data_IF_447081056262
#
_entry.id   IF_447081056262
#
_cell.length_a   1.000
_cell.length_b   1.000
_cell.length_c   1.000
_cell.angle_alpha   90.00
_cell.angle_beta   90.00
_cell.angle_gamma   90.00
#
_symmetry.space_group_name_H-M   'P 1'
#
loop_
_entity.id
_entity.type
_entity.pdbx_description
1 polymer ?
#
# COMPACT_ATOMS: atom_id res chain seq x y z
N UNK A 1 -17.03 -1.04 -1.75
CA UNK A 1 -16.18 -2.15 -1.76
C UNK A 1 -15.04 -1.32 -2.19
N UNK A 2 -13.97 -1.56 -1.66
CA UNK A 2 -12.37 -0.77 -1.84
C UNK A 2 -12.17 -2.02 -3.08
N UNK A 3 -12.39 -0.96 -4.20
CA UNK A 3 -12.11 -1.74 -6.07
C UNK A 3 -10.59 -2.26 -5.91
N UNK A 4 -9.64 -1.41 -4.77
CA UNK A 4 -7.89 -1.72 -5.21
C UNK A 4 -8.00 -2.65 -4.84
N UNK A 5 -8.87 -3.77 -3.49
CA UNK A 5 -8.36 -5.02 -2.92
C UNK A 5 -9.04 -5.82 -3.85
N UNK A 6 -9.98 -5.68 -4.53
CA UNK A 6 -10.71 -7.02 -5.22
C UNK A 6 -10.00 -7.26 -6.63
N UNK A 7 -9.43 -6.19 -7.18
CA UNK A 7 -8.76 -6.02 -8.56
C UNK A 7 -7.14 -7.33 -8.27
N UNK A 8 -6.56 -6.86 -9.71
CA UNK A 8 -5.16 -7.65 -9.78
C UNK A 8 -3.96 -7.19 -9.08
N UNK A 9 -3.16 -8.28 -8.98
CA UNK A 9 -1.96 -7.44 -8.07
C UNK A 9 -1.71 -5.91 -8.54
N UNK A 10 -1.67 -5.95 -10.03
CA UNK A 10 -1.29 -4.89 -10.47
C UNK A 10 -1.80 -3.20 -10.29
N UNK A 11 -3.40 -3.88 -9.90
CA UNK A 11 -4.13 -2.50 -9.85
C UNK A 11 -4.01 -2.34 -8.31
N UNK A 12 -3.64 -3.00 -7.88
CA UNK A 12 -3.13 -2.84 -6.49
C UNK A 12 -2.23 -1.88 -5.86
N UNK A 13 -1.06 -2.79 -6.63
CA UNK A 13 0.38 -1.85 -6.81
C UNK A 13 0.54 -0.17 -7.21
N UNK A 14 -0.85 -0.20 -8.34
CA UNK A 14 -1.14 1.54 -8.75
C UNK A 14 -1.71 2.03 -7.70
N UNK A 15 -2.46 1.43 -7.29
CA UNK A 15 -3.01 2.24 -6.31
C UNK A 15 -2.34 2.43 -4.79
N UNK A 16 -1.24 1.66 -4.48
CA UNK A 16 -0.53 1.98 -3.59
C UNK A 16 0.51 3.13 -4.65
N UNK A 17 1.00 3.65 -5.44
CA UNK A 17 1.05 4.39 -5.79
C UNK A 17 0.70 5.84 -5.62
N UNK A 18 -0.05 5.80 -6.33
CA UNK A 18 -1.34 7.06 -6.14
C UNK A 18 -1.35 7.44 -4.66
N UNK A 19 -1.64 6.07 -3.91
CA UNK A 19 -1.90 6.49 -2.25
C UNK A 19 -0.54 7.21 -1.72
N UNK A 20 0.54 7.28 -1.94
CA UNK A 20 1.75 7.40 -1.66
C UNK A 20 2.35 8.87 -2.28
N UNK A 21 1.63 8.67 -3.51
CA UNK A 21 2.57 9.56 -4.53
C UNK A 21 4.17 9.58 -4.66
N UNK A 22 4.33 8.57 -5.03
CA UNK A 22 5.82 7.65 -5.33
C UNK A 22 5.82 6.30 -5.78
N UNK A 23 6.56 5.67 -6.56
CA UNK A 23 6.78 4.97 -6.89
C UNK A 23 7.77 4.03 -5.63
N UNK A 24 7.68 2.29 -5.35
CA UNK A 24 7.93 2.06 -4.25
C UNK A 24 8.60 0.68 -4.84
N UNK A 25 9.22 0.26 -3.36
CA UNK A 25 9.74 -1.38 -3.40
C UNK A 25 8.83 -1.98 -2.22
N UNK A 26 8.80 -3.69 -2.73
CA UNK A 26 8.43 -4.57 -1.43
C UNK A 26 9.78 -4.70 -0.71
N UNK A 27 9.26 -3.90 0.66
CA UNK A 27 10.34 -4.95 1.58
C UNK A 27 10.26 -6.30 1.49
N UNK A 28 8.88 -6.22 1.98
CA UNK A 28 8.20 -7.48 2.18
C UNK A 28 6.98 -7.90 0.99
N UNK A 29 7.10 -9.01 0.19
CA UNK A 29 6.02 -9.14 -0.59
C UNK A 29 4.94 -10.11 -0.21
N UNK A 30 4.23 -9.94 0.58
CA UNK A 30 2.84 -11.12 1.02
C UNK A 30 2.06 -11.80 -0.08
N UNK A 31 2.31 -13.27 0.05
CA UNK A 31 1.28 -14.08 -1.10
C UNK A 31 -0.07 -12.93 -1.61
N UNK A 32 -0.03 -12.96 -2.47
CA UNK A 32 -1.51 -12.25 -3.46
C UNK A 32 -2.72 -13.24 -3.17
N UNK A 33 -3.11 -12.13 -2.19
CA UNK A 33 -4.83 -12.62 -1.42
C UNK A 33 -5.60 -11.37 -1.33
N UNK A 34 -6.70 -11.34 -1.31
CA UNK A 34 -7.82 -10.03 -0.61
C UNK A 34 -7.16 -10.07 0.47
N UNK A 35 -7.05 -10.42 1.42
CA UNK A 35 -6.68 -10.36 2.88
C UNK A 35 -5.25 -9.88 3.40
N UNK A 36 -4.55 -10.21 2.50
CA UNK A 36 -3.64 -9.27 2.76
C UNK A 36 -3.19 -8.13 1.76
N UNK A 37 -4.11 -8.01 1.25
CA UNK A 37 -3.86 -6.77 0.32
C UNK A 37 -5.05 -5.86 0.92
N UNK A 38 -5.69 -6.13 1.99
CA UNK A 38 -6.28 -5.73 2.79
C UNK A 38 -5.67 -4.73 3.87
N UNK A 39 -4.71 -5.78 4.54
CA UNK A 39 -3.81 -5.42 5.76
C UNK A 39 -2.58 -4.34 5.00
N UNK A 40 -2.35 -4.16 4.25
CA UNK A 40 -1.77 -3.33 3.70
C UNK A 40 -2.27 -2.05 3.49
N UNK A 41 -3.10 -2.23 2.78
CA UNK A 41 -4.30 -0.75 2.29
C UNK A 41 -4.26 -0.05 3.82
N UNK A 42 -4.84 -1.19 4.92
CA UNK A 42 -5.34 -0.46 6.15
C UNK A 42 -3.87 -0.11 6.60
N UNK A 43 -2.76 -0.43 6.75
CA UNK A 43 -1.75 0.00 7.51
C UNK A 43 -0.68 0.94 6.54
N UNK A 44 -0.91 1.35 4.81
CA UNK A 44 -0.62 2.26 4.56
C UNK A 44 -1.34 3.57 4.85
N UNK A 45 -3.21 3.34 4.73
CA UNK A 45 -4.11 4.64 4.98
C UNK A 45 -3.91 4.86 6.37
N UNK A 46 -3.03 3.93 7.32
CA UNK A 46 -2.62 4.25 9.20
C UNK A 46 -1.58 5.36 9.05
N UNK A 47 -0.58 5.03 8.49
CA UNK A 47 0.73 5.53 8.29
C UNK A 47 0.18 7.05 7.57
N UNK A 48 -0.57 7.07 7.23
CA UNK A 48 -0.61 8.41 6.01
C UNK A 48 -1.44 9.20 6.94
N UNK A 49 -2.41 8.67 7.97
CA UNK A 49 -3.00 9.63 8.81
C UNK A 49 -2.35 9.91 10.00
N UNK A 50 -1.52 8.95 10.45
CA UNK A 50 0.07 9.19 11.62
C UNK A 50 0.67 10.02 11.19
N UNK A 51 1.02 10.36 10.23
CA UNK A 51 2.15 11.37 9.68
C UNK A 51 1.21 12.60 9.11
N UNK A 52 0.30 13.57 9.64
CA UNK A 52 -0.01 14.48 8.47
C UNK A 52 -0.55 14.33 7.11
N UNK A 53 -1.33 13.28 6.48
CA UNK A 53 -1.47 12.97 5.35
C UNK A 53 0.05 12.25 4.34
N UNK A 54 0.96 12.66 4.90
CA UNK A 54 1.83 11.93 4.34
C UNK A 54 2.61 10.79 4.17
N UNK A 55 2.83 9.45 3.44
CA UNK A 55 3.15 8.78 3.53
C UNK A 55 4.41 8.34 4.27
N UNK A 56 5.09 7.99 4.81
CA UNK A 56 6.85 7.85 5.77
C UNK A 56 7.76 7.49 4.28
N UNK A 57 8.87 7.19 4.77
CA UNK A 57 9.62 7.01 3.12
C UNK A 57 9.68 5.13 3.46
N UNK A 58 9.07 4.48 4.35
CA UNK A 58 8.77 3.02 4.42
C UNK A 58 7.92 2.83 5.76
N UNK A 59 7.60 1.58 5.80
CA UNK A 59 7.22 0.80 6.55
C UNK A 59 7.38 -0.84 6.49
N UNK A 60 6.31 -1.47 7.49
CA UNK A 60 7.19 -2.79 7.03
C UNK A 60 7.04 -3.78 5.96
N UNK A 61 6.17 -3.28 4.72
CA UNK A 61 5.92 -3.56 3.55
C UNK A 61 6.79 -2.85 2.73
N UNK A 62 6.48 -1.80 2.52
CA UNK A 62 6.83 -1.02 0.94
C UNK A 62 7.51 -0.12 1.74
N UNK A 63 8.72 0.63 0.60
CA UNK A 63 9.39 1.73 1.01
C UNK A 63 8.94 2.37 -0.64
N UNK A 64 9.27 3.57 -0.53
CA UNK A 64 9.29 5.05 -1.60
C UNK A 64 10.65 4.76 -2.49
N UNK A 65 10.89 5.41 -3.43
CA UNK A 65 11.47 5.56 -4.41
C UNK A 65 11.64 6.83 -4.96
#
# INVERSE_FOLDING_TARGET
>A
MDKHIEGTWEEFEAWIRDAIGSDFRWRIRPRDSVSNRQMIADLIMDNIKRNNGKFPEGDTFIQKI
#
